data_IF_587417489732
#
_entry.id   IF_587417489732
#
_cell.length_a   1.000
_cell.length_b   1.000
_cell.length_c   1.000
_cell.angle_alpha   90.00
_cell.angle_beta   90.00
_cell.angle_gamma   90.00
#
_symmetry.space_group_name_H-M   'P 1'
#
loop_
_entity.id
_entity.type
_entity.pdbx_description
1 polymer ?
#
# COMPACT_ATOMS: atom_id res chain seq x y z
N UNK A 1 8.76 5.84 11.93
CA UNK A 1 7.52 6.33 12.45
C UNK A 1 6.65 6.89 11.04
N UNK A 2 5.70 6.83 10.84
CA UNK A 2 4.99 7.47 9.78
C UNK A 2 3.74 8.86 9.62
N UNK A 3 4.46 9.96 10.73
CA UNK A 3 3.12 11.25 10.55
C UNK A 3 3.10 11.77 9.69
N UNK A 4 2.93 11.52 8.38
CA UNK A 4 2.57 12.03 7.13
C UNK A 4 1.06 11.49 6.73
N UNK A 5 0.54 10.33 7.67
CA UNK A 5 -0.26 9.33 7.67
C UNK A 5 -1.67 10.47 7.63
N UNK A 6 -2.73 10.12 6.88
CA UNK A 6 -3.94 10.82 6.64
C UNK A 6 -3.97 12.66 6.43
N UNK A 7 -2.45 12.96 6.12
CA UNK A 7 -2.40 14.18 5.26
C UNK A 7 -1.94 14.02 3.76
N UNK A 8 -1.94 13.40 3.71
CA UNK A 8 -0.45 12.62 1.64
C UNK A 8 -1.58 11.98 0.94
N UNK A 9 -1.65 12.45 0.03
CA UNK A 9 -2.50 11.81 -1.23
C UNK A 9 -1.93 10.17 -1.25
N UNK A 10 -2.93 9.02 -1.49
CA UNK A 10 -2.72 7.70 -1.71
C UNK A 10 -1.45 7.28 -2.69
N UNK A 11 -1.02 8.28 -3.96
CA UNK A 11 0.09 7.84 -4.54
C UNK A 11 1.25 8.54 -3.71
N UNK A 12 1.22 9.45 -3.29
CA UNK A 12 2.52 10.38 -2.00
C UNK A 12 2.59 9.17 -1.37
N UNK A 13 1.45 8.77 -0.37
CA UNK A 13 1.95 7.99 0.79
C UNK A 13 2.56 6.34 0.56
N UNK A 14 2.24 5.94 -0.68
CA UNK A 14 2.67 4.71 -1.08
C UNK A 14 3.93 5.05 -1.67
N UNK A 15 4.63 6.02 -2.73
CA UNK A 15 5.74 6.17 -2.92
C UNK A 15 6.65 6.40 -1.92
N UNK A 16 6.27 7.05 -0.85
CA UNK A 16 7.48 7.39 0.73
C UNK A 16 7.35 6.18 1.54
N UNK A 17 6.49 5.09 1.60
CA UNK A 17 6.61 3.88 2.15
C UNK A 17 7.77 2.74 1.67
N UNK A 18 7.47 3.12 -0.19
CA UNK A 18 8.15 2.06 -1.37
C UNK A 18 7.22 1.16 -1.55
N UNK A 19 5.82 0.91 -1.79
CA UNK A 19 5.07 0.65 -1.92
C UNK A 19 4.59 0.21 -3.40
N UNK A 20 4.88 1.98 -4.25
CA UNK A 20 5.04 2.06 -5.02
C UNK A 20 5.75 1.08 -6.15
N UNK A 21 4.86 0.46 -7.10
CA UNK A 21 5.75 0.09 -8.29
C UNK A 21 6.48 1.41 -9.12
N UNK A 22 7.62 1.08 -9.60
CA UNK A 22 8.07 1.95 -10.17
C UNK A 22 9.15 1.51 -11.40
N UNK A 23 9.11 2.50 -12.69
CA UNK A 23 9.63 2.25 -13.54
C UNK A 23 10.84 1.38 -13.87
N UNK A 24 11.46 0.84 -14.80
CA UNK A 24 12.59 0.33 -14.92
C UNK A 24 13.23 0.64 -16.50
N UNK A 25 12.94 1.53 -16.92
CA UNK A 25 12.82 1.61 -18.39
C UNK A 25 13.96 2.56 -18.67
N UNK A 26 14.88 2.11 -20.09
CA UNK A 26 15.70 2.69 -20.31
C UNK A 26 16.20 2.83 -22.22
N UNK A 27 15.99 3.95 -22.89
CA UNK A 27 15.62 3.80 -23.84
C UNK A 27 14.76 3.42 -24.44
N UNK A 28 14.34 2.57 -25.47
CA UNK A 28 13.58 1.79 -25.85
C UNK A 28 13.25 0.53 -25.21
N UNK A 29 14.10 0.07 -23.91
CA UNK A 29 14.05 -1.11 -23.36
C UNK A 29 12.76 -0.74 -22.03
N UNK A 30 11.60 -1.69 -22.10
CA UNK A 30 10.74 -2.32 -20.88
C UNK A 30 10.81 -2.82 -19.65
N UNK A 31 11.56 -2.49 -18.70
CA UNK A 31 11.90 -3.42 -17.69
C UNK A 31 10.39 -3.52 -16.65
N UNK A 32 10.59 -4.92 -15.98
CA UNK A 32 9.20 -5.22 -14.73
C UNK A 32 9.62 -4.11 -13.90
N UNK A 33 8.29 -3.72 -13.69
CA UNK A 33 8.23 -2.82 -12.69
C UNK A 33 8.28 -3.39 -11.08
N UNK A 34 9.50 -2.63 -10.43
CA UNK A 34 9.45 -2.86 -8.97
C UNK A 34 9.68 -1.88 -7.88
N UNK A 35 9.23 -2.40 -6.44
CA UNK A 35 9.44 -1.67 -5.58
C UNK A 35 10.67 -1.21 -5.10
N UNK A 36 10.97 0.10 -4.64
CA UNK A 36 12.16 0.48 -4.46
C UNK A 36 12.38 1.89 -3.58
N UNK A 37 12.85 1.60 -2.72
CA UNK A 37 13.37 3.12 -1.59
C UNK A 37 12.13 3.55 -0.62
N UNK A 38 12.47 4.01 -0.27
CA UNK A 38 11.06 4.41 0.95
C UNK A 38 11.38 3.80 2.30
N UNK A 39 10.40 4.21 3.55
CA UNK A 39 10.96 4.05 4.55
C UNK A 39 10.78 2.12 4.70
N UNK A 40 11.68 1.57 4.11
CA UNK A 40 12.36 0.26 4.90
C UNK A 40 11.15 -0.27 6.13
N UNK A 41 11.25 0.22 7.46
CA UNK A 41 11.07 -0.27 8.45
C UNK A 41 9.42 -0.65 8.64
N UNK A 42 8.74 0.41 8.03
CA UNK A 42 7.25 0.57 7.56
C UNK A 42 6.70 -0.71 6.95
N UNK A 43 7.44 -0.79 5.54
CA UNK A 43 6.95 -1.49 4.36
C UNK A 43 7.23 -2.59 5.20
N UNK A 44 8.56 -3.34 5.99
CA UNK A 44 8.51 -4.27 6.66
C UNK A 44 6.59 -4.82 7.75
N UNK A 45 6.44 -3.70 8.41
CA UNK A 45 5.27 -4.25 9.43
C UNK A 45 4.34 -4.15 8.87
N UNK A 46 3.92 -3.35 7.48
CA UNK A 46 2.96 -3.40 6.13
C UNK A 46 2.86 -4.45 5.83
N UNK A 47 4.08 -5.54 5.48
CA UNK A 47 3.96 -6.83 4.18
C UNK A 47 3.63 -7.92 6.08
N UNK A 48 4.09 -7.88 7.33
CA UNK A 48 3.19 -8.29 8.11
C UNK A 48 1.90 -8.39 8.33
N UNK A 49 1.54 -7.25 8.60
CA UNK A 49 -0.15 -6.95 9.01
C UNK A 49 -1.03 -7.18 7.82
N UNK A 50 -0.30 -7.19 6.20
CA UNK A 50 -0.69 -7.95 4.93
C UNK A 50 -0.93 -9.40 4.81
N UNK A 51 0.08 -10.10 5.49
CA UNK A 51 -0.20 -11.45 5.62
C UNK A 51 -1.34 -11.95 6.35
N UNK A 52 -1.21 -11.06 7.60
CA UNK A 52 -2.36 -11.47 8.72
C UNK A 52 -3.77 -10.85 7.30
N UNK A 53 -3.93 -10.14 6.86
CA UNK A 53 -4.95 -9.67 6.52
C UNK A 53 -5.63 -10.19 5.39
N UNK A 54 -4.67 -10.49 5.09
CA UNK A 54 -5.33 -11.88 3.34
C UNK A 54 -5.25 -12.85 3.96
N UNK A 55 -4.79 -13.69 5.03
CA UNK A 55 -5.49 -14.71 5.62
C UNK A 55 -6.66 -14.78 6.16
N UNK A 56 -6.98 -13.62 6.91
CA UNK A 56 -8.06 -13.63 7.77
C UNK A 56 -9.27 -12.83 7.42
N UNK A 57 -8.94 -11.57 6.34
CA UNK A 57 -10.29 -10.68 5.75
C UNK A 57 -10.27 -11.04 4.67
N UNK A 58 -12.44 -10.95 4.99
CA UNK A 58 -12.21 -11.76 3.56
C UNK A 58 -11.90 -10.65 2.36
N UNK A 59 -12.31 -9.32 2.54
CA UNK A 59 -12.16 -8.46 1.16
C UNK A 59 -10.70 -8.81 0.60
N UNK A 60 -9.87 -8.63 1.96
CA UNK A 60 -8.21 -8.88 1.54
C UNK A 60 -8.26 -10.18 0.84
N UNK A 61 -8.46 -11.14 1.80
CA UNK A 61 -8.31 -12.35 0.79
C UNK A 61 -8.63 -12.10 -0.78
N UNK A 62 -10.24 -11.97 -0.84
CA UNK A 62 -10.27 -12.28 -2.48
C UNK A 62 -10.03 -11.14 -2.99
N UNK A 63 -9.09 -9.90 -2.76
CA UNK A 63 -8.58 -8.92 -3.46
C UNK A 63 -6.99 -10.06 -3.83
N UNK A 64 -6.87 -10.31 -3.18
CA UNK A 64 -5.24 -11.46 -3.29
C UNK A 64 -5.81 -12.61 -4.36
N UNK A 65 -6.73 -13.21 -4.06
CA UNK A 65 -6.90 -14.72 -4.86
C UNK A 65 -7.11 -13.79 -6.25
N UNK A 66 -8.38 -12.82 -6.34
CA UNK A 66 -8.03 -12.32 -8.01
C UNK A 66 -7.10 -11.89 -8.59
N UNK A 67 -6.00 -11.29 -7.90
CA UNK A 67 -4.61 -10.96 -8.47
C UNK A 67 -4.13 -12.25 -9.02
N UNK A 68 -4.11 -13.11 -8.25
CA UNK A 68 -3.81 -14.37 -8.36
C UNK A 68 -4.22 -15.08 -9.52
N UNK A 69 -5.74 -15.12 -9.71
CA UNK A 69 -6.46 -15.95 -11.12
C UNK A 69 -5.94 -14.61 -12.41
N UNK A 70 -5.95 -13.45 -11.89
CA UNK A 70 -4.76 -12.92 -13.33
C UNK A 70 -3.47 -13.33 -13.46
N UNK A 71 -2.94 -14.33 -13.22
CA UNK A 71 -1.66 -14.95 -13.61
C UNK A 71 -0.42 -14.18 -12.84
N UNK A 72 -1.01 -13.04 -11.39
CA UNK A 72 0.00 -12.31 -10.69
C UNK A 72 1.08 -13.35 -9.75
N UNK A 73 2.21 -13.10 -9.79
CA UNK A 73 2.68 -14.05 -8.98
C UNK A 73 2.11 -13.63 -7.33
N UNK A 74 2.70 -14.73 -6.62
CA UNK A 74 2.20 -14.59 -5.22
C UNK A 74 2.48 -13.39 -4.58
N UNK A 75 4.27 -12.87 -4.39
CA UNK A 75 4.98 -12.00 -3.99
C UNK A 75 4.43 -10.66 -4.86
N UNK A 76 3.89 -10.19 -6.40
CA UNK A 76 3.45 -9.15 -6.60
C UNK A 76 2.16 -9.05 -6.13
N UNK A 77 1.08 -9.80 -6.11
CA UNK A 77 -0.32 -10.27 -5.68
C UNK A 77 -0.56 -9.38 -3.56
N UNK A 78 0.71 -9.99 -3.22
CA UNK A 78 0.92 -9.22 -1.88
C UNK A 78 1.70 -7.77 -1.73
N UNK A 79 2.39 -7.74 -2.61
CA UNK A 79 2.48 -5.93 -2.51
C UNK A 79 1.33 -4.92 -2.81
N UNK A 80 0.73 -5.70 -4.05
CA UNK A 80 -0.12 -4.89 -4.00
C UNK A 80 -1.13 -4.84 -2.78
N UNK A 81 -1.95 -5.78 -2.14
CA UNK A 81 -2.98 -6.02 -0.94
C UNK A 81 -1.96 -5.26 -0.43
N UNK A 82 -0.58 -5.22 0.38
CA UNK A 82 0.04 -4.15 1.14
C UNK A 82 -0.30 -2.69 0.77
N UNK A 83 -0.18 -2.54 -0.98
CA UNK A 83 -0.53 -0.92 -1.56
C UNK A 83 -1.93 -0.16 -1.14
N UNK A 84 -3.12 -1.63 -0.83
CA UNK A 84 -4.48 -1.37 -1.12
C UNK A 84 -4.82 -1.16 0.59
N UNK A 85 -3.90 -2.29 1.11
CA UNK A 85 -3.97 -1.88 3.20
C UNK A 85 -3.30 -0.33 3.54
N UNK A 86 -2.49 -0.02 2.92
CA UNK A 86 -2.22 1.06 2.83
C UNK A 86 -3.09 2.53 2.80
N UNK A 87 -4.04 2.39 1.36
CA UNK A 87 -4.59 3.66 1.26
C UNK A 87 -6.01 3.49 2.46
N UNK A 88 -6.22 2.07 3.04
CA UNK A 88 -7.66 2.10 3.68
C UNK A 88 -6.91 2.63 4.73
N UNK A 89 -5.74 3.08 5.34
CA UNK A 89 -5.38 3.08 6.68
C UNK A 89 -5.12 4.73 6.50
N UNK A 90 -4.51 5.46 5.14
CA UNK A 90 -4.47 6.44 5.12
C UNK A 90 -5.80 7.36 4.87
N UNK A 91 -6.77 6.66 4.82
CA UNK A 91 -8.26 7.19 4.53
C UNK A 91 -8.68 7.50 6.18
N UNK A 92 -8.92 6.54 6.45
CA UNK A 92 -9.46 6.20 8.03
C UNK A 92 -8.68 7.16 9.19
N UNK A 93 -7.41 7.21 8.75
CA UNK A 93 -6.62 8.84 9.47
C UNK A 93 -6.82 10.24 9.13
N UNK A 94 -7.17 9.98 8.06
CA UNK A 94 -7.76 11.43 7.08
C UNK A 94 -8.96 11.72 7.84
N UNK A 95 -9.98 10.83 8.09
CA UNK A 95 -11.44 10.75 8.06
C UNK A 95 -11.37 11.35 9.75
N UNK A 96 -10.47 10.41 10.85
CA UNK A 96 -10.50 11.41 12.48
C UNK A 96 -9.88 12.34 12.16
N UNK A 97 -8.84 12.86 11.75
CA UNK A 97 -8.32 13.66 11.50
C UNK A 97 -9.50 15.14 11.00
N UNK A 98 -10.30 14.62 10.14
CA UNK A 98 -11.22 15.79 9.70
C UNK A 98 -12.43 15.74 11.19
N UNK A 99 -12.82 15.03 11.19
CA UNK A 99 -13.70 14.88 13.08
C UNK A 99 -13.43 15.48 14.06
N UNK A 100 -11.94 15.12 14.11
CA UNK A 100 -11.06 16.00 15.66
C UNK A 100 -11.09 17.67 15.50
N UNK A 101 -10.97 17.71 14.00
CA UNK A 101 -11.07 19.36 13.32
C UNK A 101 -12.12 19.85 13.64
N UNK A 102 -13.55 19.45 13.34
CA UNK A 102 -15.18 19.45 13.29
C UNK A 102 -15.53 19.66 14.96
N UNK A 103 -15.01 18.88 15.85
CA UNK A 103 -15.01 18.89 17.15
C UNK A 103 -14.55 20.04 17.52
N UNK A 104 -13.08 20.60 17.09
CA UNK A 104 -12.54 21.49 18.26
C UNK A 104 -12.97 23.13 17.26
N UNK A 105 -13.97 23.06 16.50
CA UNK A 105 -14.35 24.27 15.96
C UNK A 105 -16.13 24.32 16.25
#
# INVERSE_FOLDING_TARGET
>A
MLPELGHLDRRQIAKLVGVAPMNRDSGQGSGHRRIRGGRSPVRVALYMATLSAVRWDPLMKAHYQQLRERGKLGKVALVACMRKLLGIVNARRRDELCAERLAAA
#
